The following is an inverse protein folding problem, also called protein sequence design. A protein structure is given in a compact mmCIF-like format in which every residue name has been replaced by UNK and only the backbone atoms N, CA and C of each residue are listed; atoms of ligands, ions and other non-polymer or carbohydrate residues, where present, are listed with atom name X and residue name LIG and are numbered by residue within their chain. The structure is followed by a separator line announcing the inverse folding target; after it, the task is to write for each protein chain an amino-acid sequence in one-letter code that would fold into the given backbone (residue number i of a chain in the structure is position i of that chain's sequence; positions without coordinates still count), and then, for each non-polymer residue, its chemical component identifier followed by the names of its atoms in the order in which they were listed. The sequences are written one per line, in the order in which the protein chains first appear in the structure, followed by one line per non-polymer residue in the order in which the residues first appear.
data_IF_407060073996
#
_entry.id   IF_407060073996
#
_cell.length_a   1.000
_cell.length_b   1.000
_cell.length_c   1.000
_cell.angle_alpha   90.00
_cell.angle_beta   90.00
_cell.angle_gamma   90.00
#
_symmetry.space_group_name_H-M   'P 1'
#
loop_
_entity.id
_entity.type
_entity.pdbx_description
1 polymer ?
#
# COMPACT_ATOMS: atom_id res chain seq x y z
N UNK A 1 -10.34 14.46 -43.87
CA UNK A 1 -11.47 15.30 -43.85
C UNK A 1 -12.91 14.74 -43.07
N UNK A 2 -13.15 14.51 -42.15
CA UNK A 2 -14.75 14.44 -41.08
C UNK A 2 -14.26 15.14 -39.73
N UNK A 3 -15.34 15.20 -39.16
CA UNK A 3 -15.17 16.87 -38.42
C UNK A 3 -15.25 16.52 -37.07
N UNK A 4 -13.75 17.47 -36.31
CA UNK A 4 -13.80 17.44 -34.96
C UNK A 4 -15.33 18.05 -34.35
N UNK A 5 -16.34 17.19 -33.56
CA UNK A 5 -16.84 17.82 -32.59
C UNK A 5 -17.09 18.07 -31.08
N UNK A 6 -16.65 19.65 -30.80
CA UNK A 6 -16.53 19.60 -30.04
C UNK A 6 -17.42 19.60 -28.82
N UNK A 7 -17.04 18.34 -27.61
CA UNK A 7 -18.00 18.54 -26.48
C UNK A 7 -17.66 19.89 -25.99
N UNK A 8 -18.72 20.82 -25.67
CA UNK A 8 -18.94 22.00 -24.86
C UNK A 8 -18.89 21.16 -23.26
N UNK A 9 -18.20 21.91 -22.37
CA UNK A 9 -18.24 21.33 -21.23
C UNK A 9 -19.29 21.38 -20.23
N UNK A 10 -19.27 19.98 -19.94
CA UNK A 10 -20.98 19.87 -19.01
C UNK A 10 -20.72 20.71 -17.71
N UNK A 11 -21.94 21.31 -17.25
CA UNK A 11 -22.06 21.88 -16.14
C UNK A 11 -21.56 21.40 -14.54
N UNK A 12 -20.38 22.16 -14.77
CA UNK A 12 -19.87 21.79 -13.16
C UNK A 12 -20.64 21.00 -11.95
N UNK A 13 -20.89 19.55 -12.22
CA UNK A 13 -21.10 18.90 -10.54
C UNK A 13 -20.30 19.12 -9.62
N UNK A 14 -21.42 20.16 -8.89
CA UNK A 14 -21.40 20.53 -7.52
C UNK A 14 -21.56 19.62 -6.96
N UNK A 15 -20.93 18.34 -6.76
CA UNK A 15 -19.89 17.86 -5.65
C UNK A 15 -18.92 18.16 -4.92
N UNK A 16 -18.66 18.94 -4.47
CA UNK A 16 -17.43 19.75 -3.82
C UNK A 16 -17.39 19.74 -2.14
N UNK A 17 -17.48 18.61 -1.71
CA UNK A 17 -17.04 17.97 -0.59
C UNK A 17 -16.22 17.36 0.15
N UNK A 18 -15.07 17.84 -0.38
CA UNK A 18 -13.97 17.21 0.00
C UNK A 18 -13.76 17.28 1.55
N UNK A 19 -14.39 18.05 1.87
CA UNK A 19 -14.03 18.37 3.59
C UNK A 19 -14.90 17.28 4.56
N UNK A 20 -14.28 16.83 5.34
CA UNK A 20 -15.16 15.86 6.54
C UNK A 20 -16.47 16.34 6.83
N UNK A 21 -17.69 15.81 6.97
CA UNK A 21 -18.67 16.81 7.47
C UNK A 21 -18.30 17.16 8.58
N UNK A 22 -18.77 18.38 9.27
CA UNK A 22 -18.27 18.91 10.24
C UNK A 22 -19.06 18.12 11.33
N UNK A 23 -18.26 17.32 11.75
CA UNK A 23 -18.60 16.66 13.54
C UNK A 23 -19.07 17.76 14.57
N UNK A 24 -20.12 18.68 14.51
CA UNK A 24 -20.42 19.52 15.46
C UNK A 24 -19.79 19.47 16.57
N UNK A 25 -18.58 19.50 17.62
CA UNK A 25 -18.36 19.18 19.25
C UNK A 25 -19.69 19.92 19.96
N UNK A 26 -20.92 19.50 19.79
CA UNK A 26 -21.90 19.38 20.76
C UNK A 26 -21.87 18.12 21.37
N UNK A 27 -21.93 18.36 22.84
CA UNK A 27 -22.04 17.02 23.38
C UNK A 27 -22.94 15.96 23.22
N UNK A 28 -22.84 15.05 22.41
CA UNK A 28 -23.52 13.92 22.45
C UNK A 28 -25.05 13.52 23.90
N UNK A 29 -25.81 13.55 23.16
CA UNK A 29 -27.37 13.18 24.20
C UNK A 29 -26.61 12.24 24.66
N UNK A 30 -27.22 11.56 26.28
CA UNK A 30 -27.25 10.19 27.08
C UNK A 30 -27.45 9.14 26.12
N UNK A 31 -28.62 9.19 25.58
CA UNK A 31 -28.95 8.08 24.84
C UNK A 31 -28.20 7.71 23.62
N UNK A 32 -27.77 8.97 23.17
CA UNK A 32 -26.44 8.80 21.86
C UNK A 32 -25.22 8.55 22.54
N UNK A 33 -24.66 8.86 23.62
CA UNK A 33 -23.48 7.82 24.21
C UNK A 33 -23.99 6.84 24.36
N UNK A 34 -24.89 5.91 24.75
CA UNK A 34 -25.22 4.51 25.13
C UNK A 34 -25.42 3.85 23.63
N UNK A 35 -25.80 4.29 22.81
CA UNK A 35 -25.73 3.97 21.52
C UNK A 35 -24.17 3.62 21.02
N UNK A 36 -23.28 4.66 20.58
CA UNK A 36 -22.14 4.53 20.53
C UNK A 36 -21.36 3.81 21.37
N UNK A 37 -21.14 3.34 22.66
CA UNK A 37 -20.54 2.46 23.53
C UNK A 37 -21.42 1.21 23.03
N UNK A 38 -22.51 1.06 23.14
CA UNK A 38 -23.29 -0.32 22.90
C UNK A 38 -22.26 -0.79 21.45
N UNK A 39 -22.76 0.02 20.50
CA UNK A 39 -21.77 -0.12 19.46
C UNK A 39 -20.29 -0.53 19.01
N UNK A 40 -19.86 -0.02 20.23
CA UNK A 40 -18.59 -0.05 20.07
C UNK A 40 -18.00 -1.65 21.23
N UNK A 41 -19.23 -1.99 22.14
CA UNK A 41 -19.10 -3.38 22.81
C UNK A 41 -19.17 -3.94 22.01
N UNK A 42 -20.16 -4.44 20.30
CA UNK A 42 -20.87 -4.95 20.02
C UNK A 42 -19.71 -6.00 19.09
N UNK A 43 -18.51 -4.69 18.86
CA UNK A 43 -17.32 -4.60 17.80
C UNK A 43 -16.23 -5.87 19.08
N UNK A 44 -16.37 -5.50 20.05
CA UNK A 44 -15.44 -5.93 21.05
C UNK A 44 -15.28 -7.41 20.66
N UNK A 45 -15.60 -8.33 20.61
CA UNK A 45 -15.40 -10.06 19.94
C UNK A 45 -14.43 -9.86 19.18
N UNK A 46 -15.10 -9.22 17.41
CA UNK A 46 -14.31 -9.10 16.45
C UNK A 46 -12.93 -8.31 16.84
N UNK A 47 -12.51 -7.02 17.38
CA UNK A 47 -11.41 -6.71 17.33
C UNK A 47 -10.65 -7.88 18.50
N UNK A 48 -10.83 -8.21 19.11
CA UNK A 48 -9.79 -9.17 20.09
C UNK A 48 -9.61 -10.10 19.52
N UNK A 49 -10.34 -10.66 18.71
CA UNK A 49 -10.05 -11.81 17.62
C UNK A 49 -9.22 -10.95 16.75
N UNK A 50 -9.08 -10.43 16.12
CA UNK A 50 -8.24 -9.61 15.22
C UNK A 50 -7.11 -9.42 15.68
N UNK A 51 -6.90 -8.74 16.77
CA UNK A 51 -5.67 -8.41 17.98
C UNK A 51 -4.75 -9.59 17.96
N UNK A 52 -5.41 -10.91 18.45
CA UNK A 52 -4.80 -12.35 18.74
C UNK A 52 -4.84 -12.58 17.51
N UNK A 53 -5.07 -12.19 15.64
CA UNK A 53 -5.02 -12.91 14.72
C UNK A 53 -3.70 -12.52 14.35
N UNK A 54 -3.13 -11.28 14.63
CA UNK A 54 -2.05 -10.25 14.19
C UNK A 54 -0.57 -11.19 14.70
N UNK A 55 -1.10 -11.37 16.28
CA UNK A 55 -0.29 -11.68 17.02
C UNK A 55 -0.02 -13.59 16.68
N UNK A 56 -0.49 -14.15 16.33
CA UNK A 56 -0.27 -15.48 15.71
C UNK A 56 0.10 -15.65 14.17
N UNK A 57 0.21 -14.01 13.30
CA UNK A 57 0.72 -14.85 12.37
C UNK A 57 2.17 -15.45 12.43
N UNK A 58 2.27 -16.42 11.20
CA UNK A 58 3.23 -17.24 11.34
C UNK A 58 4.85 -16.66 10.65
N UNK A 59 5.75 -17.14 10.35
CA UNK A 59 7.17 -16.93 9.75
C UNK A 59 6.69 -17.44 8.87
N UNK A 60 7.57 -16.93 7.43
CA UNK A 60 7.26 -17.73 6.54
C UNK A 60 9.53 -17.53 6.15
N UNK A 61 9.62 -19.09 5.37
CA UNK A 61 11.38 -19.17 5.06
C UNK A 61 11.42 -18.78 3.64
N UNK A 62 12.33 -18.24 3.27
CA UNK A 62 12.69 -17.34 1.80
C UNK A 62 13.05 -18.75 1.22
N UNK A 63 13.70 -19.34 1.62
CA UNK A 63 14.16 -21.01 1.02
C UNK A 63 13.29 -21.82 1.04
N UNK A 64 11.89 -21.94 1.39
CA UNK A 64 10.80 -22.72 1.24
C UNK A 64 9.76 -22.20 0.21
N UNK A 65 9.87 -20.58 0.44
CA UNK A 65 8.95 -19.87 -0.82
C UNK A 65 9.74 -20.12 -2.32
N UNK A 66 10.88 -20.09 -2.20
CA UNK A 66 11.91 -20.54 -3.59
C UNK A 66 11.41 -21.70 -4.01
N UNK A 67 11.62 -22.87 -3.13
CA UNK A 67 11.09 -24.38 -3.54
C UNK A 67 9.95 -24.40 -4.00
N UNK A 68 8.81 -24.20 -3.32
CA UNK A 68 7.62 -23.89 -3.59
C UNK A 68 7.43 -23.66 -5.32
N UNK A 69 8.23 -22.07 -5.29
CA UNK A 69 8.10 -21.90 -6.50
C UNK A 69 8.33 -22.23 -7.85
N UNK A 70 9.38 -23.44 -7.43
CA UNK A 70 10.01 -24.17 -8.30
C UNK A 70 11.39 -23.31 -8.61
N UNK A 71 11.61 -22.51 -8.40
CA UNK A 71 12.80 -21.88 -8.61
C UNK A 71 12.74 -19.77 -7.98
N UNK A 72 14.36 -19.63 -7.93
CA UNK A 72 13.76 -18.00 -7.90
C UNK A 72 13.55 -17.07 -8.65
N UNK A 73 13.68 -17.39 -10.30
CA UNK A 73 13.29 -16.95 -11.06
C UNK A 73 11.78 -16.81 -11.62
N UNK A 74 11.09 -17.54 -10.36
CA UNK A 74 9.12 -17.30 -10.70
C UNK A 74 8.93 -16.68 -9.05
N UNK A 75 9.77 -16.13 -8.09
CA UNK A 75 9.37 -15.23 -7.38
C UNK A 75 9.95 -13.71 -7.97
N UNK A 76 8.95 -13.11 -7.83
CA UNK A 76 9.06 -11.24 -7.67
C UNK A 76 9.20 -10.93 -5.97
N UNK A 77 9.98 -9.93 -6.25
CA UNK A 77 9.41 -8.95 -5.09
C UNK A 77 9.25 -7.34 -5.68
N UNK A 78 7.74 -7.44 -5.03
CA UNK A 78 6.73 -6.31 -5.47
C UNK A 78 7.28 -4.92 -3.90
N UNK A 79 7.87 -3.85 -4.91
CA UNK A 79 8.09 -3.11 -3.25
C UNK A 79 7.43 -1.62 -3.77
N UNK A 80 6.32 -1.58 -2.92
CA UNK A 80 5.45 -0.54 -3.15
C UNK A 80 5.62 0.86 -2.52
N UNK A 81 6.21 2.23 -3.01
CA UNK A 81 6.13 3.62 -2.59
C UNK A 81 6.80 3.64 -1.59
N UNK A 82 8.46 2.61 -1.45
CA UNK A 82 9.43 3.41 -0.83
C UNK A 82 10.33 4.21 -0.79
N UNK A 83 10.01 5.35 -1.46
CA UNK A 83 10.56 6.58 -1.46
C UNK A 83 10.88 7.46 -0.34
N UNK A 84 11.40 8.51 -0.51
CA UNK A 84 12.11 9.51 0.45
C UNK A 84 10.81 10.61 0.90
N UNK A 85 9.85 10.62 -0.25
CA UNK A 85 8.66 11.43 0.05
C UNK A 85 7.63 10.52 1.11
N UNK A 86 7.82 9.18 1.82
CA UNK A 86 6.87 8.66 2.73
C UNK A 86 7.95 8.30 3.63
N UNK A 87 8.64 7.98 3.58
CA UNK A 87 10.04 7.13 4.56
C UNK A 87 11.15 8.22 4.92
N UNK A 88 11.45 9.26 4.40
CA UNK A 88 12.30 10.25 5.03
C UNK A 88 11.55 12.11 5.22
N UNK A 89 11.08 12.26 3.70
CA UNK A 89 11.03 13.74 3.84
C UNK A 89 9.92 14.15 3.10
N UNK A 90 8.54 14.47 3.02
CA UNK A 90 7.64 14.88 2.49
C UNK A 90 6.60 15.53 3.18
N UNK A 91 5.64 15.52 3.33
CA UNK A 91 4.62 16.09 3.18
C UNK A 91 3.62 15.10 3.84
N UNK A 92 3.71 13.98 3.40
CA UNK A 92 3.09 12.66 3.45
C UNK A 92 4.30 11.79 4.45
N UNK A 93 5.31 12.13 4.89
CA UNK A 93 6.00 11.42 5.38
C UNK A 93 5.61 10.88 7.12
N UNK A 94 5.66 9.84 7.07
CA UNK A 94 5.36 8.89 8.61
C UNK A 94 6.72 8.10 9.11
N UNK A 95 6.79 8.47 10.83
CA UNK A 95 8.25 8.04 10.80
C UNK A 95 7.59 6.18 11.29
N UNK A 96 6.16 5.85 11.09
CA UNK A 96 5.86 4.62 10.88
C UNK A 96 6.53 3.82 9.68
N UNK A 97 6.00 4.50 8.47
CA UNK A 97 6.58 3.96 7.04
C UNK A 97 8.00 4.33 6.86
N UNK A 98 8.83 5.48 8.12
CA UNK A 98 10.18 4.79 7.90
C UNK A 98 10.60 3.76 8.42
N UNK A 99 10.25 3.50 9.32
CA UNK A 99 10.77 1.68 10.23
C UNK A 99 10.62 0.80 9.52
N UNK A 100 9.77 0.66 8.11
CA UNK A 100 9.99 -0.42 7.36
C UNK A 100 11.05 -0.50 6.44
N UNK A 101 11.65 0.38 5.95
CA UNK A 101 12.59 0.53 5.31
C UNK A 101 13.90 -0.27 5.32
N UNK A 102 14.23 -0.65 7.04
CA UNK A 102 15.26 -1.40 7.40
C UNK A 102 14.89 -2.90 7.31
N UNK A 103 13.86 -3.56 7.67
CA UNK A 103 12.92 -4.67 7.27
C UNK A 103 13.37 -4.75 5.46
N UNK A 104 12.27 -3.87 4.87
CA UNK A 104 12.86 -4.35 3.27
C UNK A 104 14.26 -4.67 3.30
N UNK A 105 14.72 -3.67 3.44
CA UNK A 105 16.39 -3.60 3.26
C UNK A 105 17.08 -5.06 3.27
N UNK A 106 16.79 -5.74 4.41
CA UNK A 106 16.77 -7.18 4.38
C UNK A 106 16.42 -8.07 3.95
N UNK A 107 15.09 -8.11 3.60
CA UNK A 107 14.13 -8.95 2.85
C UNK A 107 14.76 -8.69 1.55
N UNK A 108 15.29 -7.71 0.82
CA UNK A 108 15.97 -7.61 -0.53
C UNK A 108 16.96 -8.13 -0.18
N UNK A 109 17.78 -8.17 0.28
CA UNK A 109 19.36 -8.75 0.33
C UNK A 109 18.85 -10.11 0.64
N UNK A 110 18.41 -10.83 1.27
CA UNK A 110 18.06 -12.12 1.40
C UNK A 110 17.07 -12.68 0.43
N UNK A 111 16.56 -12.06 -0.46
CA UNK A 111 16.04 -12.54 -1.72
C UNK A 111 17.01 -12.05 -2.58
N UNK A 112 17.38 -11.47 -2.55
CA UNK A 112 18.50 -12.09 -3.40
C UNK A 112 19.76 -12.55 -3.41
N UNK A 113 20.37 -12.88 -2.02
CA UNK A 113 20.90 -14.51 -1.74
C UNK A 113 20.28 -15.70 -2.42
N UNK A 114 19.17 -15.70 -2.34
CA UNK A 114 17.83 -16.81 -2.42
C UNK A 114 18.06 -17.32 -3.97
N UNK A 115 18.86 -16.08 -4.89
CA UNK A 115 19.02 -15.72 -6.66
C UNK A 115 17.75 -15.43 -7.05
N UNK A 116 16.64 -14.99 -6.38
CA UNK A 116 15.74 -13.50 -7.29
C UNK A 116 16.20 -12.71 -7.54
N UNK A 117 15.95 -12.45 -8.93
CA UNK A 117 16.24 -11.10 -9.72
C UNK A 117 15.22 -10.00 -10.17
N UNK A 118 13.83 -10.77 -9.84
CA UNK A 118 12.78 -9.70 -10.64
C UNK A 118 12.35 -9.18 -8.91
N UNK A 119 13.20 -8.09 -9.10
CA UNK A 119 12.51 -6.52 -8.56
C UNK A 119 11.98 -5.55 -9.34
N UNK A 120 10.91 -5.33 -8.69
CA UNK A 120 9.65 -4.35 -9.19
C UNK A 120 9.34 -3.16 -8.31
N UNK A 121 9.62 -2.39 -8.43
CA UNK A 121 9.47 -0.77 -7.70
C UNK A 121 8.18 0.02 -8.20
N UNK A 122 6.82 -0.14 -8.34
CA UNK A 122 5.70 1.01 -8.37
C UNK A 122 5.87 2.17 -7.27
N UNK A 123 6.23 3.61 -8.28
CA UNK A 123 6.46 4.54 -7.41
C UNK A 123 6.10 5.37 -7.39
N UNK A 124 5.18 6.30 -6.52
CA UNK A 124 4.31 7.50 -7.27
C UNK A 124 5.43 9.38 -7.70
N UNK A 125 5.23 9.10 -8.44
CA UNK A 125 5.15 10.57 -9.57
C UNK A 125 4.26 11.17 -10.36
N UNK A 126 3.74 12.67 -8.99
CA UNK A 126 3.11 12.87 -9.25
C UNK A 126 3.29 14.39 -10.39
N UNK A 127 2.39 14.78 -11.68
CA UNK A 127 2.58 15.97 -12.32
C UNK A 127 1.77 16.98 -11.33
N UNK A 128 1.71 18.46 -11.12
CA UNK A 128 1.38 19.28 -10.75
C UNK A 128 0.01 19.55 -11.08
N UNK A 129 -0.66 19.20 -11.32
CA UNK A 129 -2.21 19.44 -11.99
C UNK A 129 -2.71 17.35 -11.16
N UNK A 130 -2.09 16.87 -10.50
CA UNK A 130 -2.52 15.66 -10.36
C UNK A 130 -3.99 15.75 -9.70
N UNK A 131 -5.02 15.00 -9.84
CA UNK A 131 -6.37 15.12 -9.47
C UNK A 131 -6.37 14.76 -8.21
N UNK A 132 -5.10 13.44 -7.90
CA UNK A 132 -5.29 13.21 -6.48
C UNK A 132 -4.74 13.99 -5.35
N UNK A 133 -4.40 15.28 -5.52
CA UNK A 133 -4.27 15.85 -4.40
C UNK A 133 -5.41 16.56 -4.19
N UNK A 134 -6.44 16.42 -4.56
CA UNK A 134 -7.48 16.48 -4.10
C UNK A 134 -7.89 15.89 -2.70
N UNK A 135 -7.46 14.45 -2.62
CA UNK A 135 -7.38 13.76 -1.44
C UNK A 135 -6.51 13.73 -0.15
N UNK A 136 -5.23 13.87 -0.66
CA UNK A 136 -4.01 13.80 0.12
C UNK A 136 -3.24 14.91 -0.19
N UNK A 137 -3.41 16.30 -0.97
CA UNK A 137 -2.75 17.21 -0.98
C UNK A 137 -1.49 17.22 -2.62
N UNK A 138 -0.68 18.35 -2.14
CA UNK A 138 0.64 18.10 -3.28
C UNK A 138 1.29 16.97 -2.69
N UNK A 139 2.33 15.99 -3.35
CA UNK A 139 3.13 15.11 -2.52
C UNK A 139 4.20 14.73 -3.89
N UNK A 140 5.24 14.10 -3.87
CA UNK A 140 5.78 13.09 -4.36
C UNK A 140 5.85 13.85 -6.09
N UNK A 141 5.94 14.84 -5.80
CA UNK A 141 6.26 15.80 -7.94
C UNK A 141 7.49 15.32 -8.46
N UNK A 142 7.07 15.28 -9.44
CA UNK A 142 8.08 14.64 -10.51
C UNK A 142 8.84 16.32 -10.53
N UNK A 143 10.28 15.75 -10.40
CA UNK A 143 11.50 16.67 -10.51
C UNK A 143 12.00 16.83 -8.54
N UNK A 144 11.56 16.43 -7.98
CA UNK A 144 11.41 16.21 -6.42
C UNK A 144 12.38 15.31 -5.89
N UNK A 145 12.95 15.40 -4.71
CA UNK A 145 13.61 14.52 -3.99
C UNK A 145 12.77 13.41 -3.37
N UNK A 146 11.58 13.80 -3.78
CA UNK A 146 10.80 13.00 -3.03
C UNK A 146 10.20 11.75 -3.55
N UNK A 147 10.35 11.79 -5.01
CA UNK A 147 9.99 10.38 -5.29
C UNK A 147 11.06 9.88 -5.81
N UNK A 148 12.45 9.61 -4.65
CA UNK A 148 13.45 8.78 -5.47
C UNK A 148 13.24 7.81 -3.99
N UNK A 149 13.67 7.02 -4.52
CA UNK A 149 13.64 5.20 -3.86
C UNK A 149 14.64 5.47 -2.54
N UNK A 150 14.24 5.53 -1.84
CA UNK A 150 15.37 5.32 -0.28
C UNK A 150 16.48 5.26 -0.37
N UNK A 151 17.16 6.15 0.15
CA UNK A 151 19.10 5.80 -0.32
C UNK A 151 19.47 4.84 -0.27
N UNK A 152 19.05 4.04 1.51
CA UNK A 152 19.30 2.69 1.91
C UNK A 152 19.11 1.18 0.81
N UNK A 153 17.90 1.55 0.35
CA UNK A 153 17.44 0.62 -1.28
C UNK A 153 18.75 0.87 -2.16
N UNK A 154 18.31 2.17 -2.37
CA UNK A 154 19.07 2.88 -4.36
C UNK A 154 20.74 2.36 -3.84
N UNK A 155 21.27 2.56 -2.54
CA UNK A 155 22.71 2.36 -2.78
C UNK A 155 22.84 0.83 -2.52
N UNK A 156 22.05 -0.39 -2.83
CA UNK A 156 22.55 -1.49 -2.52
C UNK A 156 22.96 -1.98 -3.61
N UNK A 157 24.45 -2.99 -3.15
CA UNK A 157 24.76 -3.43 -4.14
C UNK A 157 24.33 -4.02 -5.71
N UNK A 158 23.22 -4.64 -5.48
CA UNK A 158 22.90 -5.16 -7.01
C UNK A 158 21.35 -4.17 -7.89
N UNK A 159 21.18 -2.97 -6.72
CA UNK A 159 19.90 -2.10 -7.04
C UNK A 159 20.38 -1.87 -8.66
N UNK A 160 21.18 -2.11 -9.38
CA UNK A 160 21.05 -1.69 -10.61
C UNK A 160 19.69 -2.59 -11.62
N UNK A 161 19.75 -3.92 -11.63
CA UNK A 161 18.39 -4.77 -11.61
C UNK A 161 17.52 -4.27 -11.37
N UNK A 162 16.59 -3.44 -10.11
CA UNK A 162 15.55 -2.89 -9.87
C UNK A 162 14.97 -2.40 -11.37
N UNK A 163 13.74 -2.78 -11.25
CA UNK A 163 13.00 -2.09 -12.38
C UNK A 163 11.72 -1.02 -11.67
N UNK A 164 11.87 0.14 -11.86
CA UNK A 164 11.10 1.52 -11.03
C UNK A 164 10.38 1.53 -12.07
N UNK A 165 8.83 1.64 -11.25
CA UNK A 165 7.55 1.50 -12.66
C UNK A 165 7.05 3.08 -11.81
N UNK A 166 7.01 4.30 -12.43
CA UNK A 166 6.13 5.33 -11.91
C UNK A 166 4.67 5.10 -12.47
N UNK A 167 4.05 5.60 -11.29
CA UNK A 167 3.01 5.82 -11.59
C UNK A 167 1.96 7.04 -10.16
N UNK A 168 0.91 7.66 -10.49
CA UNK A 168 -0.18 8.68 -10.56
C UNK A 168 -1.31 8.57 -9.93
N UNK A 169 -1.05 6.95 -9.41
CA UNK A 169 -2.35 6.47 -8.62
C UNK A 169 -1.72 5.65 -7.40
N UNK A 170 -2.47 5.77 -6.67
CA UNK A 170 -2.56 4.46 -5.37
C UNK A 170 -2.49 3.37 -5.93
N UNK A 171 -3.12 2.86 -7.08
CA UNK A 171 -3.16 1.72 -7.93
C UNK A 171 -2.30 1.18 -8.59
N UNK A 172 -1.19 0.39 -8.73
CA UNK A 172 0.04 -0.15 -9.44
C UNK A 172 -0.52 -0.55 -10.84
N UNK A 173 -1.89 -0.66 -11.04
CA UNK A 173 -2.16 -1.63 -11.97
C UNK A 173 -2.77 -0.78 -13.31
N UNK A 174 -3.09 0.57 -12.76
CA UNK A 174 -4.45 1.65 -13.80
C UNK A 174 -3.05 2.26 -14.97
N UNK A 175 -2.58 2.23 -15.92
CA UNK A 175 -2.58 2.92 -16.89
C UNK A 175 -1.03 3.16 -16.62
N UNK A 176 -0.30 2.43 -16.00
CA UNK A 176 1.12 2.15 -15.78
C UNK A 176 2.10 0.98 -16.50
N UNK A 177 3.23 0.97 -16.79
CA UNK A 177 3.90 -0.47 -16.88
C UNK A 177 3.52 -1.59 -15.99
N UNK A 178 3.66 -1.41 -15.14
CA UNK A 178 3.07 -2.89 -14.36
C UNK A 178 2.33 -3.77 -14.65
N UNK A 179 0.83 -3.45 -15.25
CA UNK A 179 0.63 -4.70 -16.16
C UNK A 179 1.53 -5.07 -17.39
N UNK A 180 2.04 -4.72 -18.05
CA UNK A 180 3.42 -4.71 -19.32
C UNK A 180 4.22 -5.59 -18.72
N UNK A 181 4.58 -5.21 -17.23
CA UNK A 181 5.89 -5.94 -16.83
C UNK A 181 5.36 -7.35 -16.10
N UNK A 182 4.25 -7.41 -16.18
CA UNK A 182 3.67 -8.54 -15.41
C UNK A 182 3.39 -9.34 -16.61
N UNK A 183 2.98 -9.27 -18.38
CA UNK A 183 2.91 -9.59 -18.97
C UNK A 183 4.40 -10.15 -19.59
N UNK A 184 5.29 -9.60 -19.26
CA UNK A 184 6.84 -9.83 -19.37
C UNK A 184 7.56 -10.90 -18.39
N UNK A 185 6.85 -11.59 -17.44
CA UNK A 185 7.17 -12.21 -16.80
C UNK A 185 6.23 -12.99 -16.16
N UNK A 186 5.69 -13.69 -17.24
CA UNK A 186 4.69 -15.00 -16.92
C UNK A 186 4.96 -15.86 -16.08
N UNK A 187 5.84 -16.18 -15.95
CA UNK A 187 6.75 -17.49 -15.45
C UNK A 187 6.70 -17.20 -13.89
N UNK A 188 5.99 -15.70 -13.55
CA UNK A 188 5.85 -15.66 -11.52
C UNK A 188 4.52 -16.33 -11.28
N UNK A 189 5.08 -16.92 -9.96
CA UNK A 189 3.70 -18.01 -9.54
C UNK A 189 4.00 -17.37 -7.98
N UNK A 190 5.21 -16.58 -7.68
CA UNK A 190 5.20 -16.34 -5.89
C UNK A 190 5.37 -14.40 -5.92
N UNK A 191 4.44 -13.93 -5.10
CA UNK A 191 4.90 -12.43 -5.10
C UNK A 191 5.34 -12.09 -3.63
N UNK A 192 5.90 -11.41 -4.13
CA UNK A 192 6.36 -11.20 -2.19
C UNK A 192 6.34 -9.46 -2.01
N UNK A 193 5.52 -8.78 -1.81
CA UNK A 193 4.84 -7.45 -1.58
C UNK A 193 4.59 -6.94 -0.55
N UNK A 194 5.73 -5.51 -0.58
CA UNK A 194 6.33 -4.88 0.49
C UNK A 194 6.12 -3.54 0.03
N UNK A 195 6.12 -2.27 1.37
CA UNK A 195 6.22 -1.12 1.07
C UNK A 195 5.18 -0.55 1.93
N UNK A 196 4.65 0.86 1.24
CA UNK A 196 3.61 1.55 1.86
C UNK A 196 2.82 2.41 1.13
N UNK A 197 1.17 2.59 1.21
CA UNK A 197 1.13 1.77 2.96
C UNK A 197 0.00 1.29 2.95
N UNK A 198 0.07 0.50 3.67
CA UNK A 198 -0.76 -0.80 4.07
C UNK A 198 -2.32 -1.10 3.85
N UNK A 199 -3.24 0.01 3.98
CA UNK A 199 -4.39 0.16 3.34
C UNK A 199 -5.46 0.89 2.27
N UNK A 200 -3.98 1.54 1.43
CA UNK A 200 -4.15 1.93 0.27
C UNK A 200 -3.44 1.25 -0.95
N UNK A 201 -2.12 1.94 -0.97
CA UNK A 201 -1.38 1.51 -1.79
C UNK A 201 -1.08 -0.02 -2.37
N UNK A 202 -0.84 -0.90 -0.72
CA UNK A 202 -0.27 -2.01 -0.59
C UNK A 202 -1.32 -2.99 -1.00
N UNK A 203 -2.80 -2.63 -0.29
CA UNK A 203 -4.18 -3.11 -0.90
C UNK A 203 -4.80 -3.14 -2.09
N UNK A 204 -4.25 -1.93 -2.50
CA UNK A 204 -4.60 -1.74 -3.99
C UNK A 204 -3.56 -2.88 -4.99
N UNK A 205 -2.43 -2.74 -4.38
CA UNK A 205 -1.58 -3.76 -5.89
C UNK A 205 -1.51 -5.23 -5.38
N UNK A 206 -2.01 -5.73 -3.82
CA UNK A 206 -1.94 -7.26 -3.88
C UNK A 206 -3.85 -7.98 -4.38
N UNK A 207 -4.38 -6.71 -4.10
CA UNK A 207 -6.13 -7.24 -4.44
C UNK A 207 -6.11 -7.25 -6.04
N UNK A 208 -5.17 -6.06 -6.74
CA UNK A 208 -5.80 -6.12 -7.78
C UNK A 208 -4.41 -7.36 -8.70
N UNK A 209 -3.38 -7.56 -8.13
CA UNK A 209 -2.53 -9.38 -7.97
C UNK A 209 -3.51 -10.54 -8.22
N UNK A 210 -4.36 -10.30 -7.05
CA UNK A 210 -5.37 -11.70 -6.98
C UNK A 210 -6.63 -11.54 -7.43
N UNK A 211 -6.98 -10.57 -8.48
CA UNK A 211 -8.19 -10.63 -9.00
C UNK A 211 -7.62 -10.97 -10.39
N UNK A 212 -5.88 -10.33 -10.97
CA UNK A 212 -5.75 -10.77 -12.06
C UNK A 212 -5.53 -12.62 -12.29
N UNK A 213 -5.08 -12.47 -11.16
CA UNK A 213 -4.72 -14.61 -10.69
C UNK A 213 -6.31 -15.09 -10.92
N UNK A 214 -7.57 -14.31 -10.18
CA UNK A 214 -8.56 -15.42 -10.48
C UNK A 214 -8.48 -15.10 -12.00
N UNK A 215 -9.19 -14.30 -12.42
CA UNK A 215 -9.74 -13.90 -13.90
C UNK A 215 -8.64 -14.20 -15.04
N UNK A 216 -7.26 -14.37 -14.77
CA UNK A 216 -6.49 -15.36 -16.35
C UNK A 216 -6.24 -16.71 -15.96
N UNK A 217 -6.80 -16.84 -14.48
CA UNK A 217 -6.88 -18.44 -13.86
C UNK A 217 -5.35 -18.95 -13.81
N UNK A 218 -4.36 -17.64 -13.37
CA UNK A 218 -2.55 -17.56 -13.22
C UNK A 218 -2.66 -18.79 -11.65
N UNK A 219 -1.95 -19.23 -11.11
CA UNK A 219 -1.08 -19.72 -9.78
C UNK A 219 -0.29 -18.83 -9.40
N UNK A 220 -0.52 -17.51 -9.25
CA UNK A 220 -0.17 -16.74 -8.47
C UNK A 220 -0.78 -16.76 -6.48
N UNK A 221 0.50 -16.95 -5.56
CA UNK A 221 0.82 -16.79 -4.36
C UNK A 221 1.14 -15.75 -3.77
N UNK A 222 0.36 -14.38 -3.70
CA UNK A 222 0.83 -13.12 -2.90
C UNK A 222 0.97 -13.47 -1.31
N UNK A 223 2.73 -12.96 -1.18
CA UNK A 223 3.22 -12.91 0.15
C UNK A 223 3.14 -11.70 0.92
N UNK A 224 2.35 -11.08 2.02
CA UNK A 224 3.12 -10.04 2.35
C UNK A 224 3.19 -9.85 3.74
N UNK A 225 4.76 -9.36 4.19
CA UNK A 225 5.58 -9.51 5.29
C UNK A 225 4.91 -8.53 6.18
N UNK A 226 4.09 -8.42 7.32
CA UNK A 226 3.83 -7.45 8.13
C UNK A 226 5.04 -6.52 8.76
N UNK A 227 5.98 -7.21 8.92
CA UNK A 227 7.19 -6.11 8.82
C UNK A 227 7.75 -5.50 8.20
N UNK A 228 7.47 -5.51 7.01
CA UNK A 228 7.58 -5.07 5.66
C UNK A 228 6.69 -3.79 5.44
N UNK A 229 5.70 -3.42 5.85
CA UNK A 229 4.40 -3.02 5.47
C UNK A 229 4.03 -2.28 6.61
N UNK A 230 3.71 -0.76 6.30
CA UNK A 230 3.10 0.13 8.05
C UNK A 230 1.93 1.06 7.04
N UNK A 231 1.34 1.77 8.01
CA UNK A 231 1.04 3.20 7.42
C UNK A 231 1.20 4.54 8.09
N UNK A 232 0.59 5.64 7.91
CA UNK A 232 0.59 6.83 8.84
C UNK A 232 -0.45 6.66 9.93
N UNK A 233 -0.04 7.76 11.04
CA UNK A 233 -1.17 7.59 12.26
C UNK A 233 -1.68 9.19 11.69
N UNK A 234 -2.74 9.48 12.20
CA UNK A 234 -3.54 11.12 12.34
C UNK A 234 -4.32 10.95 13.19
N UNK A 235 -3.88 10.48 14.73
CA UNK A 235 -5.30 11.18 15.61
C UNK A 235 -6.48 12.07 15.67
N UNK A 236 -7.17 11.71 16.36
CA UNK A 236 -8.52 12.52 15.79
C UNK A 236 -8.56 13.90 16.20
N UNK A 237 -7.69 14.14 17.51
CA UNK A 237 -7.27 15.76 17.97
C UNK A 237 -6.60 16.06 16.67
N UNK A 238 -5.54 15.54 16.29
CA UNK A 238 -4.95 16.56 15.23
C UNK A 238 -5.29 16.67 14.25
N UNK A 239 -6.43 15.52 13.58
CA UNK A 239 -6.83 15.79 12.31
C UNK A 239 -8.15 16.87 11.93
N UNK A 240 -8.76 17.05 13.47
CA UNK A 240 -9.93 18.00 14.08
C UNK A 240 -9.56 19.17 13.77
N UNK A 241 -8.23 19.57 14.23
CA UNK A 241 -7.34 21.09 13.98
C UNK A 241 -6.96 21.20 12.44
N UNK A 242 -6.35 20.24 11.93
CA UNK A 242 -5.94 20.36 10.22
C UNK A 242 -7.34 20.75 9.65
N UNK A 243 -8.30 20.29 9.68
CA UNK A 243 -9.02 19.87 9.08
C UNK A 243 -9.97 18.68 8.37
N UNK A 244 -8.67 17.75 8.13
CA UNK A 244 -8.39 16.27 8.12
C UNK A 244 -9.50 15.24 8.42
N UNK A 245 -9.55 14.32 7.35
CA UNK A 245 -10.17 12.83 7.73
C UNK A 245 -8.76 11.92 8.80
N UNK A 246 -9.20 11.87 10.49
CA UNK A 246 -8.29 11.01 11.21
C UNK A 246 -8.20 9.53 10.82
N UNK A 247 -7.15 8.92 11.20
CA UNK A 247 -6.80 7.68 10.57
C UNK A 247 -5.77 7.04 11.88
N UNK A 248 -6.38 6.48 12.43
CA UNK A 248 -5.88 5.35 13.30
C UNK A 248 -4.66 4.45 12.78
N UNK A 249 -3.47 4.29 13.02
CA UNK A 249 -2.36 3.20 12.15
C UNK A 249 -2.35 1.80 12.99
N UNK A 250 -2.87 1.52 13.94
CA UNK A 250 -2.60 0.60 14.60
C UNK A 250 -4.11 -0.16 14.13
N UNK A 251 -5.42 0.10 13.97
CA UNK A 251 -6.36 -0.20 14.05
C UNK A 251 -6.55 -0.63 12.17
N UNK A 252 -6.07 0.50 11.69
CA UNK A 252 -6.19 0.41 10.22
C UNK A 252 -5.12 -0.60 9.56
N UNK A 253 -3.80 -0.85 9.63
CA UNK A 253 -3.21 -1.48 9.62
C UNK A 253 -3.18 -2.97 10.14
N UNK A 254 -3.61 -3.35 11.28
CA UNK A 254 -4.09 -4.35 11.41
C UNK A 254 -5.38 -5.64 10.65
N UNK A 255 -6.79 -4.43 10.35
CA UNK A 255 -7.69 -4.58 9.47
C UNK A 255 -7.29 -4.62 8.60
N UNK A 256 -6.40 -4.05 7.54
CA UNK A 256 -6.29 -4.20 6.21
C UNK A 256 -5.59 -5.42 5.81
N UNK A 257 -4.67 -5.75 6.74
CA UNK A 257 -3.76 -7.05 6.53
C UNK A 257 -4.91 -8.15 6.93
N UNK A 258 -5.80 -8.16 7.65
CA UNK A 258 -6.85 -9.64 8.10
C UNK A 258 -7.55 -9.06 6.80
N UNK A 259 -7.99 -8.10 6.06
CA UNK A 259 -8.86 -7.67 4.67
C UNK A 259 -7.91 -8.23 3.51
N UNK A 260 -6.84 -7.87 3.83
CA UNK A 260 -5.74 -9.38 2.61
C UNK A 260 -6.13 -10.63 2.64
N UNK A 261 -5.61 -11.35 4.01
CA UNK A 261 -5.58 -12.61 4.44
C UNK A 261 -6.96 -13.19 4.14
N UNK A 262 -8.32 -12.16 4.45
CA UNK A 262 -9.48 -12.70 3.89
C UNK A 262 -9.76 -13.06 2.60
N UNK A 263 -8.89 -12.13 1.41
CA UNK A 263 -8.81 -12.21 -0.03
C UNK A 263 -7.84 -13.26 -0.58
N UNK A 264 -7.56 -14.20 0.64
CA UNK A 264 -6.74 -15.33 0.28
C UNK A 264 -5.06 -14.76 -0.43
N UNK A 265 -4.76 -13.66 0.18
CA UNK A 265 -3.58 -13.48 0.20
C UNK A 265 -2.56 -13.78 1.63
N UNK A 266 -1.35 -14.25 1.43
CA UNK A 266 -0.80 -14.93 2.42
C UNK A 266 -0.27 -13.92 3.47
N UNK A 267 -0.96 -13.16 4.72
CA UNK A 267 -0.40 -12.46 5.56
C UNK A 267 0.62 -13.02 6.50
N UNK A 268 2.45 -12.79 6.78
CA UNK A 268 2.79 -13.21 7.33
C UNK A 268 3.72 -12.60 8.69
N UNK A 269 3.94 -12.75 9.61
CA UNK A 269 5.06 -11.69 10.40
C UNK A 269 6.40 -11.10 9.97
N UNK A 270 7.01 -12.08 9.76
CA UNK A 270 8.22 -11.78 8.82
C UNK A 270 8.42 -13.06 7.99
N UNK A 271 9.64 -12.83 6.87
CA UNK A 271 10.87 -13.54 6.12
C UNK A 271 11.36 -13.75 6.65
N UNK A 272 11.97 -14.95 6.84
CA UNK A 272 13.31 -15.59 7.13
C UNK A 272 14.24 -16.10 6.19
#
# INVERSE_FOLDING_TARGET
MRRADCLAPSKKSKVRNTNPPRIHGGEFTVERQNEIASWIADRHPFLSWLKRWRESLPEASMKEIVEEAGGAENVGIVCVDVIVGFCKSGALASPRVGEIVGPIVNLFTLGYSHGIRNFVLPQDQHPPDSPEFEAYGPHCMVGTEETETVPEIKNLPFASIFKVLPKQSINAGVDTEYPDWLEKHRNLTRFIVVGDVTDICIYQTVTYLKARSNQFKLNYQIIVPMDCVDTWDTPVEMAQELGIMPHDAELLHTLFLYHMALNGIHVVRRIT
#
